data_IF_871574010056
#
_entry.id   IF_871574010056
#
_cell.length_a   1.000
_cell.length_b   1.000
_cell.length_c   1.000
_cell.angle_alpha   90.00
_cell.angle_beta   90.00
_cell.angle_gamma   90.00
#
_symmetry.space_group_name_H-M   'P 1'
#
loop_
_entity.id
_entity.type
_entity.pdbx_description
1 polymer ?
#
# COMPACT_ATOMS: atom_id res chain seq x y z
N UNK A 1 1.23 14.76 11.82
CA UNK A 1 1.14 13.99 13.00
C UNK A 1 1.18 12.72 12.65
N UNK A 2 0.16 11.97 11.63
CA UNK A 2 -0.12 10.52 11.52
C UNK A 2 1.01 9.55 10.70
N UNK A 3 1.70 10.16 10.01
CA UNK A 3 2.68 9.77 9.23
C UNK A 3 4.25 9.57 10.63
N UNK A 4 3.97 10.24 11.45
CA UNK A 4 5.38 10.04 12.42
C UNK A 4 4.79 9.00 13.46
N UNK A 5 3.22 8.83 13.85
CA UNK A 5 2.98 7.81 14.03
C UNK A 5 3.15 6.51 14.06
N UNK A 6 2.96 6.25 12.41
CA UNK A 6 2.77 4.71 11.79
C UNK A 6 4.66 4.62 11.49
N UNK A 7 5.67 5.48 11.61
CA UNK A 7 7.17 5.56 11.77
C UNK A 7 7.28 5.03 13.17
N UNK A 8 6.63 5.40 13.95
CA UNK A 8 6.93 5.28 15.33
C UNK A 8 6.17 3.33 15.99
N UNK A 9 5.74 3.23 15.12
CA UNK A 9 5.14 2.53 15.32
C UNK A 9 5.65 1.18 15.14
N UNK A 10 6.29 0.90 13.89
CA UNK A 10 7.60 0.26 13.03
C UNK A 10 8.77 0.04 13.98
N UNK A 11 8.83 1.19 14.91
CA UNK A 11 9.92 1.34 15.84
C UNK A 11 9.86 0.48 17.03
N UNK A 12 8.49 0.76 17.49
CA UNK A 12 7.97 0.66 18.75
C UNK A 12 7.60 -1.02 19.04
N UNK A 13 6.79 -1.53 18.22
CA UNK A 13 6.61 -3.28 17.85
C UNK A 13 7.55 -3.97 18.34
N UNK A 14 7.33 -4.56 19.35
CA UNK A 14 8.25 -5.72 19.76
C UNK A 14 7.64 -7.25 19.31
N UNK A 15 6.80 -7.61 19.37
CA UNK A 15 5.63 -8.38 18.88
C UNK A 15 4.96 -8.80 17.32
N UNK A 16 4.04 -7.58 17.42
CA UNK A 16 3.52 -7.68 16.24
C UNK A 16 2.97 -5.77 15.75
N UNK A 17 2.88 -5.77 14.85
CA UNK A 17 2.22 -4.51 13.99
C UNK A 17 1.48 -4.94 13.17
N UNK A 18 0.47 -4.71 13.13
CA UNK A 18 -1.24 -4.46 13.10
C UNK A 18 -1.63 -2.93 12.28
N UNK A 19 -1.86 -3.24 11.02
CA UNK A 19 -2.24 -2.30 10.38
C UNK A 19 -3.09 -2.73 9.26
N UNK A 20 -4.11 -1.77 9.61
CA UNK A 20 -5.79 -1.89 9.09
C UNK A 20 -5.86 -0.68 7.93
N UNK A 21 -5.44 -1.25 6.22
CA UNK A 21 -5.54 -0.09 5.87
C UNK A 21 -6.15 -0.14 4.47
N UNK A 22 -7.51 0.13 3.94
CA UNK A 22 -8.31 -0.07 2.93
C UNK A 22 -7.47 0.01 1.44
N UNK A 23 -6.92 0.60 1.51
CA UNK A 23 -6.17 1.09 0.38
C UNK A 23 -4.74 1.09 0.47
N UNK A 24 -3.96 0.46 -0.82
CA UNK A 24 -2.46 0.71 -0.84
C UNK A 24 -1.70 1.02 -1.66
N UNK A 25 -0.76 2.44 -1.60
CA UNK A 25 -0.27 2.85 -2.57
C UNK A 25 1.26 3.41 -2.38
N UNK A 26 2.22 2.87 -3.32
CA UNK A 26 4.12 3.00 -3.34
C UNK A 26 4.27 4.40 -2.99
N UNK A 27 3.73 5.52 -3.26
CA UNK A 27 3.45 6.99 -3.10
C UNK A 27 3.63 6.88 -1.67
N UNK A 28 2.57 6.20 -0.91
CA UNK A 28 2.56 6.82 0.57
C UNK A 28 3.42 5.69 1.24
N UNK A 29 3.73 4.66 0.60
CA UNK A 29 5.00 3.82 1.61
C UNK A 29 6.52 4.63 1.14
N UNK A 30 6.80 5.09 -0.18
CA UNK A 30 7.71 5.77 -0.38
C UNK A 30 8.05 7.20 0.53
N UNK A 31 6.72 7.73 0.15
CA UNK A 31 7.09 9.06 1.38
C UNK A 31 7.34 9.34 2.29
N UNK A 32 6.44 7.99 2.69
CA UNK A 32 7.20 8.41 4.81
C UNK A 32 8.25 7.59 4.80
N UNK A 33 9.03 6.75 3.84
CA UNK A 33 10.21 5.97 3.66
C UNK A 33 10.14 4.75 5.02
N UNK A 34 9.21 3.70 4.60
CA UNK A 34 8.62 2.66 4.94
C UNK A 34 9.26 1.76 4.59
N UNK A 35 9.84 1.71 3.83
CA UNK A 35 10.49 0.63 3.32
C UNK A 35 11.77 -0.22 4.47
N UNK A 36 12.77 0.63 4.64
CA UNK A 36 13.88 0.60 5.58
C UNK A 36 12.80 0.06 6.57
N UNK A 37 12.15 0.72 7.68
CA UNK A 37 11.34 0.51 8.64
C UNK A 37 10.79 -1.19 8.50
N UNK A 38 10.00 -1.13 7.64
CA UNK A 38 9.40 -2.80 7.36
C UNK A 38 10.42 -3.66 7.48
N UNK A 39 11.50 -3.57 7.03
CA UNK A 39 12.56 -4.75 6.80
C UNK A 39 13.40 -4.55 8.13
N UNK A 40 13.78 -3.65 8.51
CA UNK A 40 14.27 -3.32 10.39
C UNK A 40 13.41 -4.09 11.53
N UNK A 41 12.04 -3.85 11.02
CA UNK A 41 11.29 -4.44 12.30
C UNK A 41 11.32 -5.73 11.78
N UNK A 42 10.84 -6.36 10.83
CA UNK A 42 10.67 -7.94 10.46
C UNK A 42 11.88 -8.61 10.92
N UNK A 43 13.21 -7.98 10.44
CA UNK A 43 14.45 -8.50 10.95
C UNK A 43 14.73 -8.50 12.59
N UNK A 44 13.85 -7.75 13.40
CA UNK A 44 13.57 -7.92 14.61
C UNK A 44 13.01 -9.07 15.23
N UNK A 45 12.46 -9.55 14.21
CA UNK A 45 11.32 -10.84 14.49
C UNK A 45 9.85 -10.15 14.71
N UNK A 46 9.70 -9.06 14.32
CA UNK A 46 8.30 -8.49 14.53
C UNK A 46 7.22 -9.15 13.90
N UNK A 47 6.60 -10.00 13.96
CA UNK A 47 5.27 -9.87 12.90
C UNK A 47 4.62 -8.48 12.68
N UNK A 48 4.69 -8.77 11.16
CA UNK A 48 4.09 -6.86 10.60
C UNK A 48 3.18 -7.71 9.55
N UNK A 49 1.70 -7.37 10.03
CA UNK A 49 0.49 -8.04 9.57
C UNK A 49 -0.39 -6.87 9.32
N UNK A 50 -0.80 -6.92 7.80
CA UNK A 50 -1.45 -5.47 6.74
C UNK A 50 -2.47 -6.06 6.50
N UNK A 51 -3.83 -6.03 6.67
CA UNK A 51 -4.84 -5.89 6.27
C UNK A 51 -5.71 -5.22 5.55
N UNK A 52 -6.07 -5.45 4.11
CA UNK A 52 -6.49 -4.77 2.83
C UNK A 52 -7.56 -4.88 2.27
N UNK A 53 -8.37 -3.91 1.70
CA UNK A 53 -9.32 -4.17 0.52
C UNK A 53 -8.95 -4.59 -0.52
N UNK A 54 -9.39 -6.00 -1.36
CA UNK A 54 -8.71 -6.21 -2.20
C UNK A 54 -9.50 -5.32 -3.68
N UNK A 55 -10.47 -4.94 -3.79
CA UNK A 55 -10.85 -4.36 -4.75
C UNK A 55 -11.23 -2.98 -4.96
N UNK A 56 -10.96 -2.34 -3.43
CA UNK A 56 -11.11 -1.04 -3.49
C UNK A 56 -9.93 -0.16 -3.96
N UNK A 57 -8.80 -0.87 -4.35
CA UNK A 57 -7.56 -0.48 -5.13
C UNK A 57 -7.91 -0.63 -6.57
N UNK A 58 -8.68 -1.21 -6.82
CA UNK A 58 -9.34 -1.74 -8.49
C UNK A 58 -9.96 -0.26 -9.35
N UNK A 59 -9.69 -0.03 -10.41
CA UNK A 59 -10.30 1.21 -11.41
C UNK A 59 -11.79 0.78 -11.18
N UNK A 60 -12.73 1.11 -11.25
CA UNK A 60 -13.74 1.50 -11.21
C UNK A 60 -14.44 1.25 -12.61
N UNK A 61 -14.00 1.48 -13.49
CA UNK A 61 -14.53 1.09 -15.26
C UNK A 61 -13.83 -0.13 -15.25
N UNK A 62 -12.99 -0.39 -15.37
CA UNK A 62 -12.33 -1.69 -16.06
C UNK A 62 -12.29 -2.54 -14.87
N UNK A 63 -12.24 -2.34 -13.57
CA UNK A 63 -12.11 -3.52 -12.71
C UNK A 63 -10.80 -3.92 -12.06
N UNK A 64 -9.62 -3.17 -13.03
CA UNK A 64 -8.47 -3.26 -12.81
C UNK A 64 -7.43 -2.80 -11.76
N UNK A 65 -6.85 -3.67 -11.31
CA UNK A 65 -6.12 -2.89 -10.22
C UNK A 65 -4.63 -1.99 -10.47
N UNK A 66 -4.88 -0.75 -9.78
CA UNK A 66 -4.18 -0.18 -10.02
C UNK A 66 -2.95 -0.28 -9.91
N UNK A 67 -1.66 0.60 -11.17
CA UNK A 67 -0.30 0.42 -11.07
C UNK A 67 0.41 0.83 -9.73
N UNK A 68 0.30 1.54 -8.65
CA UNK A 68 0.46 2.02 -7.76
C UNK A 68 0.01 0.86 -6.90
N UNK A 69 -1.20 0.60 -6.21
CA UNK A 69 -1.87 -0.54 -5.48
C UNK A 69 -0.46 -1.69 -5.61
N UNK A 70 -0.39 -2.03 -6.99
CA UNK A 70 0.29 -3.34 -7.42
C UNK A 70 1.53 -2.91 -6.89
N UNK A 71 2.16 -1.96 -7.06
CA UNK A 71 3.90 -1.95 -6.68
C UNK A 71 4.02 -1.83 -5.36
N UNK A 72 2.99 -1.01 -4.35
CA UNK A 72 3.04 -1.18 -3.31
C UNK A 72 2.19 -2.08 -2.66
N UNK A 73 1.76 -3.22 -2.84
CA UNK A 73 1.50 -4.20 -2.86
C UNK A 73 2.69 -5.29 -2.45
N UNK A 74 3.39 -5.58 -3.71
CA UNK A 74 4.76 -6.18 -3.76
C UNK A 74 5.93 -5.40 -2.81
N UNK A 75 5.32 -4.08 -2.65
CA UNK A 75 6.46 -3.53 -1.58
C UNK A 75 6.57 -4.38 -0.37
N UNK A 76 5.43 -4.28 0.30
CA UNK A 76 5.19 -5.05 1.23
C UNK A 76 5.44 -6.35 1.65
N UNK A 77 5.16 -7.32 0.52
CA UNK A 77 5.34 -8.35 1.06
C UNK A 77 7.07 -8.88 0.60
N UNK A 78 7.87 -8.05 -0.37
CA UNK A 78 8.72 -7.74 -0.82
C UNK A 78 9.92 -7.89 0.65
N UNK A 79 9.27 -7.45 1.32
CA UNK A 79 9.78 -6.62 2.39
C UNK A 79 9.58 -7.62 3.97
N UNK A 80 8.86 -8.56 4.12
CA UNK A 80 8.54 -9.70 4.45
C UNK A 80 7.17 -9.33 5.50
N UNK A 81 6.87 -8.15 5.32
CA UNK A 81 5.48 -8.16 5.81
C UNK A 81 3.81 -8.99 5.25
N UNK A 82 3.47 -9.81 6.04
CA UNK A 82 2.47 -10.53 5.87
C UNK A 82 1.11 -9.65 5.17
N UNK A 83 0.67 -9.95 4.36
CA UNK A 83 -0.42 -8.98 3.21
C UNK A 83 -1.51 -10.02 3.59
N UNK A 84 -2.97 -9.83 3.66
CA UNK A 84 -3.96 -10.47 3.99
C UNK A 84 -4.97 -9.44 3.30
N UNK A 85 -5.80 -10.03 1.86
CA UNK A 85 -6.32 -9.26 1.22
C UNK A 85 -8.16 -9.45 1.60
N UNK A 86 -8.82 -8.70 2.44
CA UNK A 86 -10.00 -9.37 2.47
C UNK A 86 -11.04 -8.75 1.88
N UNK A 87 -12.35 -8.80 1.67
CA UNK A 87 -13.41 -8.35 1.21
C UNK A 87 -14.07 -6.93 1.81
N UNK A 88 -14.86 -5.83 1.79
CA UNK A 88 -15.40 -5.35 2.26
C UNK A 88 -15.19 -4.42 3.72
N UNK A 89 -13.68 -4.25 3.48
CA UNK A 89 -12.93 -3.55 4.98
C UNK A 89 -13.27 -2.16 4.20
N UNK A 90 -13.31 -1.43 5.56
CA UNK A 90 -12.79 0.27 5.46
C UNK A 90 -12.50 0.86 6.76
N UNK A 91 -12.15 -0.07 7.90
CA UNK A 91 -11.61 0.83 8.84
C UNK A 91 -9.82 1.11 8.65
N UNK A 92 -9.62 2.31 9.29
CA UNK A 92 -8.24 2.09 9.64
C UNK A 92 -7.51 2.10 10.91
N UNK A 93 -7.22 0.87 11.11
CA UNK A 93 -6.69 0.92 12.24
C UNK A 93 -5.05 0.55 12.75
N UNK A 94 -4.44 1.06 13.39
CA UNK A 94 -2.97 0.89 13.87
C UNK A 94 -2.67 0.15 14.76
N UNK A 95 -2.16 -1.01 15.60
CA UNK A 95 -1.91 -1.68 16.32
C UNK A 95 -0.70 -2.20 16.88
N UNK A 96 -0.09 -1.66 17.68
CA UNK A 96 1.25 -2.09 17.59
C UNK A 96 1.26 -2.93 19.54
N UNK A 97 1.68 -4.46 19.23
CA UNK A 97 1.60 -5.42 20.00
C UNK A 97 0.11 -5.91 20.54
N UNK A 98 -0.20 -5.79 22.30
CA UNK A 98 -1.53 -5.98 23.00
C UNK A 98 -1.63 -4.22 23.61
N UNK A 99 -0.97 -3.37 23.57
CA UNK A 99 -0.71 -2.18 24.55
C UNK A 99 -1.42 -0.84 23.75
N UNK A 100 -1.39 -0.69 22.29
CA UNK A 100 -1.50 0.30 21.87
C UNK A 100 -2.52 0.30 20.45
N UNK A 101 -3.52 0.86 20.37
CA UNK A 101 -4.42 0.84 19.59
C UNK A 101 -4.82 2.31 18.58
N UNK A 102 -5.00 2.41 17.57
CA UNK A 102 -5.25 3.85 16.97
C UNK A 102 -6.40 3.59 15.47
N UNK A 103 -7.33 3.96 15.98
CA UNK A 103 -8.24 4.27 15.23
C UNK A 103 -8.93 5.71 14.72
N UNK A 104 -9.16 5.54 13.44
CA UNK A 104 -9.44 6.91 12.93
C UNK A 104 -9.73 6.70 11.20
N UNK A 105 -9.81 8.00 10.84
CA UNK A 105 -9.79 8.39 9.12
C UNK A 105 -9.09 8.11 8.42
N UNK A 106 -7.68 8.03 8.91
CA UNK A 106 -6.23 8.37 8.12
C UNK A 106 -6.24 6.60 7.40
N UNK A 107 -5.72 6.68 5.92
CA UNK A 107 -5.61 5.38 5.63
C UNK A 107 -3.91 5.45 5.55
N UNK A 108 -3.31 4.63 6.19
CA UNK A 108 -2.13 4.49 6.70
C UNK A 108 -0.99 4.40 5.84
N UNK A 109 -1.90 3.57 4.61
CA UNK A 109 -0.81 3.51 3.23
C UNK A 109 -1.30 4.34 1.98
N UNK A 110 -2.03 5.00 2.20
CA UNK A 110 -2.54 5.60 0.75
C UNK A 110 -2.69 6.91 0.85
N UNK A 111 -3.29 7.99 1.96
CA UNK A 111 -3.30 8.98 2.24
C UNK A 111 -2.17 9.96 1.45
N UNK A 112 -2.74 11.17 1.74
CA UNK A 112 -1.80 12.08 0.53
C UNK A 112 -1.39 13.00 1.58
N UNK A 113 -0.26 12.87 1.78
CA UNK A 113 0.53 13.41 2.61
C UNK A 113 0.50 15.36 2.50
N UNK A 114 0.47 15.76 0.99
CA UNK A 114 0.80 16.94 0.50
C UNK A 114 -0.24 17.25 -0.41
N UNK A 115 -0.20 18.82 -0.52
CA UNK A 115 -0.77 19.41 -1.88
C UNK A 115 -2.57 19.28 -1.64
N UNK A 116 -3.32 20.12 -2.36
CA UNK A 116 -4.48 20.50 -2.39
C UNK A 116 -5.78 19.24 -1.81
N UNK A 117 -4.98 17.74 -2.20
CA UNK A 117 -6.33 16.75 -1.69
C UNK A 117 -5.77 16.35 -0.54
N UNK A 118 -4.97 16.86 0.49
CA UNK A 118 -4.83 16.57 1.66
C UNK A 118 -6.62 17.45 2.59
N UNK A 119 -6.89 15.88 3.35
CA UNK A 119 -7.57 16.09 4.14
C UNK A 119 -7.23 16.35 5.72
N UNK A 120 -8.61 16.70 6.27
CA UNK A 120 -8.34 16.97 7.45
C UNK A 120 -8.66 15.62 8.13
N UNK A 121 -7.65 14.82 8.77
CA UNK A 121 -8.22 13.21 9.30
C UNK A 121 -7.61 13.45 10.73
N UNK A 122 -8.81 12.74 11.77
CA UNK A 122 -8.71 12.54 13.29
C UNK A 122 -8.28 11.19 13.51
N UNK A 123 -7.93 11.05 14.37
CA UNK A 123 -7.51 9.27 14.94
C UNK A 123 -7.58 9.50 17.02
N UNK A 124 -7.78 8.37 17.52
CA UNK A 124 -7.86 8.15 18.79
C UNK A 124 -6.74 7.09 19.03
N UNK A 125 -6.04 7.79 19.88
CA UNK A 125 -5.08 6.61 20.13
C UNK A 125 -5.67 6.27 21.71
N UNK A 126 -5.79 4.77 21.78
CA UNK A 126 -6.21 4.14 23.20
C UNK A 126 -4.47 3.67 23.70
N UNK A 127 -4.25 3.67 24.81
CA UNK A 127 -3.08 3.53 25.64
C UNK A 127 -3.31 2.62 27.10
N UNK A 128 -4.15 1.52 26.95
CA UNK A 128 -4.49 1.47 28.29
C UNK A 128 -4.87 0.00 28.26
N UNK A 129 -5.54 -0.74 29.53
CA UNK A 129 -5.52 -1.91 29.28
C UNK A 129 -6.16 -2.82 28.79
N UNK A 130 -7.37 -2.12 28.58
CA UNK A 130 -8.54 -2.24 27.72
C UNK A 130 -8.12 -2.58 26.02
N UNK A 131 -7.09 -1.43 25.29
CA UNK A 131 -6.22 -1.97 24.68
C UNK A 131 -6.50 -3.12 23.79
N UNK A 132 -6.06 -3.81 24.82
CA UNK A 132 -5.29 -5.35 24.47
C UNK A 132 -7.11 -6.23 24.18
N UNK A 133 -7.92 -5.69 24.92
CA UNK A 133 -9.74 -6.64 24.83
C UNK A 133 -9.85 -5.81 23.03
N UNK A 134 -9.82 -4.72 22.72
CA UNK A 134 -10.51 -3.93 21.36
C UNK A 134 -9.22 -4.45 20.64
N UNK A 135 -8.11 -4.81 20.70
CA UNK A 135 -7.09 -5.49 19.07
C UNK A 135 -7.41 -6.63 19.37
N UNK A 136 -7.63 -7.06 20.37
CA UNK A 136 -8.47 -9.02 20.57
C UNK A 136 -9.61 -8.81 19.48
N UNK A 137 -10.63 -8.44 19.57
CA UNK A 137 -11.73 -7.95 19.01
C UNK A 137 -11.78 -8.18 17.97
N UNK A 138 -10.59 -6.51 17.51
CA UNK A 138 -10.30 -6.64 16.17
C UNK A 138 -9.89 -7.36 15.05
N UNK A 139 -8.71 -8.27 15.60
CA UNK A 139 -8.14 -9.69 15.31
C UNK A 139 -9.13 -10.32 15.09
N UNK A 140 -10.25 -10.51 16.04
CA UNK A 140 -11.03 -12.24 15.63
C UNK A 140 -12.10 -11.80 14.49
N UNK A 141 -12.32 -10.48 14.63
CA UNK A 141 -13.67 -10.10 13.27
C UNK A 141 -12.98 -9.75 11.89
N UNK A 142 -11.48 -9.55 11.97
CA UNK A 142 -10.73 -9.46 10.56
C UNK A 142 -10.44 -11.08 10.37
N UNK A 143 -10.02 -11.73 11.04
CA UNK A 143 -10.01 -13.26 10.85
C UNK A 143 -11.18 -14.25 10.76
N UNK A 144 -12.05 -13.73 10.87
CA UNK A 144 -13.78 -14.29 10.60
C UNK A 144 -13.99 -14.07 9.19
N UNK A 145 -13.64 -12.84 8.32
CA UNK A 145 -13.72 -12.62 6.98
C UNK A 145 -12.45 -13.66 6.27
N UNK A 146 -13.36 -14.50 5.02
CA UNK A 146 -12.73 -15.41 4.59
C UNK A 146 -11.78 -14.27 3.44
N UNK A 147 -10.07 -14.75 3.48
CA UNK A 147 -9.69 -13.92 2.79
C UNK A 147 -9.42 -14.36 1.43
N UNK A 148 -9.66 -13.57 0.21
CA UNK A 148 -9.40 -13.68 -0.64
C UNK A 148 -8.61 -14.37 -1.34
N UNK A 149 -8.31 -15.16 -1.93
CA UNK A 149 -7.31 -16.12 -2.29
C UNK A 149 -6.91 -15.58 -4.01
N UNK A 150 -6.58 -14.30 -4.12
CA UNK A 150 -6.09 -13.29 -4.91
C UNK A 150 -4.13 -13.99 -5.16
N UNK A 151 -4.15 -15.14 -6.48
CA UNK A 151 -3.52 -15.12 -7.20
C UNK A 151 -3.16 -14.64 -8.07
N UNK A 152 -1.73 -13.86 -7.73
CA UNK A 152 -0.87 -13.12 -8.20
C UNK A 152 -0.55 -13.60 -9.49
N UNK A 153 -1.31 -13.44 -10.33
CA UNK A 153 -0.90 -14.25 -11.64
C UNK A 153 -0.15 -12.58 -12.52
N UNK A 154 0.81 -12.76 -12.58
CA UNK A 154 1.47 -11.50 -13.48
C UNK A 154 0.90 -11.28 -14.11
N UNK A 155 -0.30 -10.03 -14.49
CA UNK A 155 -0.72 -9.89 -15.54
C UNK A 155 0.17 -10.38 -16.50
N UNK A 156 -0.41 -10.69 -17.74
CA UNK A 156 0.60 -10.88 -19.31
C UNK A 156 0.50 -9.60 -19.66
N UNK A 157 2.20 -9.64 -19.75
CA UNK A 157 2.39 -7.95 -20.22
C UNK A 157 2.14 -8.35 -22.15
N UNK A 158 0.64 -7.71 -22.21
CA UNK A 158 0.50 -7.52 -23.69
C UNK A 158 1.58 -6.77 -24.61
N UNK A 159 2.44 -8.01 -24.57
CA UNK A 159 3.24 -7.54 -25.71
C UNK A 159 2.40 -6.73 -27.09
N UNK A 160 2.69 -5.60 -27.63
CA UNK A 160 2.03 -4.60 -28.51
C UNK A 160 2.31 -5.81 -29.41
N UNK A 161 1.33 -6.63 -30.26
CA UNK A 161 1.48 -7.11 -31.58
C UNK A 161 2.66 -5.96 -32.46
N UNK A 162 3.52 -6.33 -32.89
CA UNK A 162 4.22 -5.59 -34.00
C UNK A 162 3.19 -5.90 -35.42
N UNK A 163 2.59 -4.89 -35.27
CA UNK A 163 1.76 -4.48 -36.71
C UNK A 163 3.39 -4.76 -37.77
N UNK A 164 3.68 -5.99 -38.27
CA UNK A 164 4.05 -5.93 -39.40
C UNK A 164 3.46 -4.70 -40.52
N UNK A 165 4.24 -3.75 -40.27
CA UNK A 165 4.14 -2.30 -41.45
C UNK A 165 5.09 -2.87 -42.41
N UNK A 166 4.47 -3.35 -44.01
CA UNK A 166 5.50 -3.97 -45.01
C UNK A 166 6.69 -3.05 -45.25
N UNK A 167 7.76 -3.92 -46.06
CA UNK A 167 8.90 -2.92 -46.41
C UNK A 167 8.42 -1.62 -47.27
N UNK A 168 8.96 -0.46 -46.31
CA UNK A 168 8.82 0.71 -47.21
C UNK A 168 10.11 1.51 -46.61
N UNK A 169 11.44 1.35 -47.49
CA UNK A 169 12.98 1.73 -46.93
C UNK A 169 12.30 3.66 -47.29
N UNK A 170 11.95 4.46 -46.96
CA UNK A 170 12.19 5.62 -46.93
C UNK A 170 13.22 6.46 -46.53
N UNK A 171 14.31 6.54 -47.41
CA UNK A 171 15.44 7.39 -47.36
C UNK A 171 15.74 8.65 -47.36
N UNK A 172 15.26 9.17 -46.30
CA UNK A 172 14.73 10.57 -46.11
C UNK A 172 16.66 11.39 -46.03
N UNK A 173 16.70 12.09 -47.07
CA UNK A 173 17.81 12.89 -47.06
C UNK A 173 17.50 14.00 -46.22
N UNK A 174 17.94 14.23 -44.98
CA UNK A 174 17.99 16.06 -44.42
C UNK A 174 19.09 16.64 -45.16
N UNK A 175 18.34 17.84 -46.24
CA UNK A 175 19.14 18.64 -46.68
C UNK A 175 19.23 19.89 -45.21
N UNK A 176 20.86 20.27 -45.14
CA UNK A 176 20.81 21.37 -44.37
C UNK A 176 20.68 22.71 -44.85
N UNK A 177 20.32 23.20 -44.74
CA UNK A 177 20.33 24.86 -44.58
C UNK A 177 20.92 25.47 -44.23
N UNK A 178 21.74 26.27 -45.62
CA UNK A 178 23.23 27.39 -44.46
C UNK A 178 22.53 28.41 -44.14
N UNK A 179 23.58 28.66 -42.71
CA UNK A 179 22.95 29.97 -42.01
C UNK A 179 23.17 31.35 -43.40
N UNK A 180 22.40 32.59 -43.23
CA UNK A 180 23.11 33.73 -43.82
C UNK A 180 21.60 34.87 -42.92
N UNK A 181 22.79 35.62 -42.12
CA UNK A 181 22.81 37.17 -41.58
C UNK A 181 21.45 37.08 -40.72
#
# INVERSE_FOLDING_TARGET
>A
EHTGLLRQAFKDATKRLLIVSPFISIQAIEHDNLIPLMRETVERGVEVVVYSDFRLDCDKQTGVLRKEAVAGRKALTENGVKLILLKGIHNKSLAIDDSVLVEGSFNWLSARRNGSYSRHECSVKLISPEAAKHISNLRKELDAIEPESVLFEPIPVSVPKQEQVGNKICLGFFDADPVNN
#
